data_IF_663013354279
#
_entry.id   IF_663013354279
#
_cell.length_a   1.000
_cell.length_b   1.000
_cell.length_c   1.000
_cell.angle_alpha   90.00
_cell.angle_beta   90.00
_cell.angle_gamma   90.00
#
_symmetry.space_group_name_H-M   'P 1'
#
loop_
_entity.id
_entity.type
_entity.pdbx_description
1 polymer ?
#
# COMPACT_ATOMS: atom_id res chain seq x y z
N UNK A 1 -7.97 -10.94 -4.94
CA UNK A 1 -8.86 -12.04 -3.86
C UNK A 1 -10.48 -11.50 -4.03
N UNK A 2 -11.60 -11.92 -3.39
CA UNK A 2 -13.05 -11.85 -3.32
C UNK A 2 -13.55 -11.87 -5.18
N UNK A 3 -14.26 -11.12 -5.48
CA UNK A 3 -15.02 -11.18 -6.65
C UNK A 3 -14.38 -11.03 -7.80
N UNK A 4 -12.79 -9.96 -8.28
CA UNK A 4 -12.35 -10.08 -9.44
C UNK A 4 -10.99 -11.26 -8.75
N UNK A 5 -10.92 -11.59 -8.07
CA UNK A 5 -9.42 -12.50 -7.41
C UNK A 5 -9.82 -14.26 -7.96
N UNK A 6 -9.46 -14.78 -7.56
CA UNK A 6 -8.81 -16.31 -7.86
C UNK A 6 -10.38 -17.12 -7.26
N UNK A 7 -10.91 -16.33 -5.82
CA UNK A 7 -12.12 -17.14 -5.72
C UNK A 7 -13.49 -16.38 -6.41
N UNK A 8 -13.56 -15.67 -6.94
CA UNK A 8 -15.02 -15.16 -7.98
C UNK A 8 -15.99 -14.73 -6.81
N UNK A 9 -15.57 -14.78 -5.78
CA UNK A 9 -16.52 -13.87 -4.87
C UNK A 9 -17.52 -15.00 -3.92
N UNK A 10 -16.73 -16.52 -4.15
CA UNK A 10 -16.78 -17.47 -3.51
C UNK A 10 -15.58 -17.33 -2.41
N UNK A 11 -16.07 -18.31 -0.99
CA UNK A 11 -14.59 -18.45 -0.23
C UNK A 11 -13.39 -19.26 -0.44
N UNK A 12 -12.22 -18.56 -0.52
CA UNK A 12 -11.21 -18.54 -0.82
C UNK A 12 -9.79 -18.80 0.48
N UNK A 13 -9.49 -19.39 0.49
CA UNK A 13 -8.37 -20.07 1.29
C UNK A 13 -6.89 -19.13 0.70
N UNK A 14 -6.50 -18.17 0.77
CA UNK A 14 -5.22 -17.95 0.08
C UNK A 14 -3.99 -17.86 0.88
N UNK A 15 -3.00 -18.44 0.90
CA UNK A 15 -2.04 -18.92 1.51
C UNK A 15 -0.81 -17.63 0.98
N UNK A 16 -0.73 -16.45 1.83
CA UNK A 16 0.76 -15.45 2.28
C UNK A 16 1.85 -15.41 2.80
N UNK A 17 1.99 -16.15 1.29
CA UNK A 17 3.67 -16.46 1.64
C UNK A 17 4.73 -15.38 2.30
N UNK A 18 5.63 -14.99 2.90
CA UNK A 18 6.75 -14.15 3.12
C UNK A 18 7.88 -14.60 1.84
N UNK A 19 8.83 -13.28 2.29
CA UNK A 19 9.76 -13.69 0.93
C UNK A 19 10.35 -14.91 1.34
N UNK A 20 10.90 -15.63 0.39
CA UNK A 20 12.61 -16.64 0.83
C UNK A 20 11.44 -18.30 1.58
N UNK A 21 10.51 -18.37 1.40
CA UNK A 21 9.54 -19.19 1.71
C UNK A 21 9.63 -20.43 1.16
N UNK A 22 10.53 -21.77 1.72
CA UNK A 22 10.79 -22.94 1.06
C UNK A 22 10.03 -23.92 1.63
N UNK A 23 8.56 -23.85 2.38
CA UNK A 23 8.31 -25.07 2.63
C UNK A 23 6.69 -25.45 1.79
N UNK A 24 6.60 -26.59 1.81
CA UNK A 24 5.43 -27.15 1.21
C UNK A 24 4.20 -26.18 0.94
N UNK A 25 3.56 -26.03 -0.13
CA UNK A 25 2.64 -25.69 -0.56
C UNK A 25 1.35 -26.35 -0.21
N UNK A 26 0.46 -26.71 0.41
CA UNK A 26 -0.92 -27.15 1.25
C UNK A 26 -1.62 -26.80 0.14
N UNK A 27 -2.44 -28.38 -0.17
CA UNK A 27 -2.95 -28.78 -1.00
C UNK A 27 -4.83 -27.79 -0.72
N UNK A 28 -5.07 -27.37 -1.39
CA UNK A 28 -6.57 -26.66 -1.15
C UNK A 28 -6.30 -25.08 -0.82
N UNK A 29 -5.30 -24.47 -0.88
CA UNK A 29 -5.12 -23.05 -0.65
C UNK A 29 -4.57 -22.61 -2.36
N UNK A 30 -4.38 -20.72 -1.95
CA UNK A 30 -4.34 -20.48 -2.99
C UNK A 30 -2.87 -19.62 -2.76
N UNK A 31 -1.62 -20.23 -3.42
CA UNK A 31 -0.28 -19.65 -3.29
C UNK A 31 -0.19 -18.28 -3.49
N UNK A 32 0.26 -17.30 -2.81
CA UNK A 32 0.70 -16.13 -3.04
C UNK A 32 2.00 -15.40 -2.63
N UNK A 33 2.96 -15.33 -3.40
CA UNK A 33 4.60 -14.98 -3.30
C UNK A 33 4.52 -13.92 -3.31
N UNK A 34 5.21 -13.22 -1.67
CA UNK A 34 5.28 -11.91 -1.66
C UNK A 34 6.60 -11.40 -1.21
N UNK A 35 7.16 -10.13 -1.71
CA UNK A 35 8.62 -9.37 -2.04
C UNK A 35 8.98 -8.68 -0.60
N UNK A 36 7.85 -8.59 -0.01
CA UNK A 36 8.12 -7.92 1.66
C UNK A 36 7.54 -8.53 2.51
N UNK A 37 7.81 -7.95 4.25
CA UNK A 37 7.51 -9.08 4.68
C UNK A 37 5.85 -8.37 5.85
N UNK A 38 5.48 -6.98 5.44
CA UNK A 38 4.31 -6.36 5.66
C UNK A 38 3.18 -6.12 4.44
N UNK A 39 2.48 -6.67 5.26
CA UNK A 39 1.40 -6.70 3.97
C UNK A 39 0.32 -5.67 4.69
N UNK A 40 -0.54 -5.08 3.79
CA UNK A 40 -1.80 -4.32 3.58
C UNK A 40 -2.84 -5.21 2.97
N UNK A 41 -4.31 -5.50 3.99
CA UNK A 41 -5.00 -6.11 3.00
C UNK A 41 -5.96 -5.37 3.32
N UNK A 42 -6.86 -4.62 1.94
CA UNK A 42 -7.47 -4.24 1.95
C UNK A 42 -9.39 -4.94 1.36
N UNK A 43 -10.42 -5.05 1.81
CA UNK A 43 -10.99 -5.62 1.48
C UNK A 43 -12.32 -4.82 1.61
N UNK A 44 -13.32 -4.29 0.41
CA UNK A 44 -14.24 -4.15 0.14
C UNK A 44 -15.48 -5.01 0.28
N UNK A 45 -16.45 -4.96 1.54
CA UNK A 45 -17.45 -5.81 1.71
C UNK A 45 -18.66 -5.06 0.65
N UNK A 46 -19.46 -5.50 0.17
CA UNK A 46 -20.37 -5.22 -0.65
C UNK A 46 -21.71 -5.73 -0.56
N UNK A 47 -22.39 -5.61 0.06
CA UNK A 47 -24.26 -6.69 0.24
C UNK A 47 -25.08 -5.61 -0.84
N UNK A 48 -25.74 -6.94 -1.38
CA UNK A 48 -26.86 -6.15 -2.07
C UNK A 48 -27.74 -5.42 -2.05
N UNK A 49 -28.21 -5.53 -0.48
CA UNK A 49 -29.03 -4.59 0.18
C UNK A 49 -29.15 -3.35 0.49
N UNK A 50 -27.42 -3.18 0.27
CA UNK A 50 -26.36 -1.84 0.76
C UNK A 50 -26.73 -1.44 2.47
N UNK A 51 -27.14 -2.58 3.13
CA UNK A 51 -26.95 -2.54 4.65
C UNK A 51 -25.67 -2.59 5.15
N UNK A 52 -25.19 -1.44 6.11
CA UNK A 52 -23.83 -1.50 6.62
C UNK A 52 -23.86 -2.64 7.69
N UNK A 53 -24.94 -3.21 8.67
CA UNK A 53 -24.30 -4.53 9.51
C UNK A 53 -24.30 -5.61 8.79
N UNK A 54 -25.45 -6.07 7.67
CA UNK A 54 -25.17 -7.32 6.96
C UNK A 54 -23.77 -6.75 6.58
N UNK A 55 -23.11 -5.58 5.73
CA UNK A 55 -21.36 -5.70 5.22
C UNK A 55 -20.57 -5.98 6.50
N UNK A 56 -21.26 -5.59 7.82
CA UNK A 56 -20.05 -5.96 8.49
C UNK A 56 -20.12 -7.42 9.72
N UNK A 57 -21.29 -8.05 9.35
CA UNK A 57 -22.05 -9.17 9.66
C UNK A 57 -20.87 -10.44 8.90
N UNK A 58 -20.68 -10.12 6.93
CA UNK A 58 -19.90 -10.57 6.60
C UNK A 58 -18.37 -10.48 6.65
N UNK A 59 -18.09 -9.54 6.56
CA UNK A 59 -16.76 -8.77 7.08
C UNK A 59 -16.05 -9.76 8.39
N UNK A 60 -16.72 -9.83 9.19
CA UNK A 60 -16.14 -11.18 10.43
C UNK A 60 -16.16 -12.32 10.32
N UNK A 61 -16.89 -12.83 9.07
CA UNK A 61 -16.38 -14.46 8.84
C UNK A 61 -15.05 -14.08 8.16
N UNK A 62 -14.40 -12.89 7.69
CA UNK A 62 -12.34 -12.99 7.71
C UNK A 62 -11.76 -13.54 8.56
N UNK A 63 -11.15 -14.49 8.22
CA UNK A 63 -10.26 -15.39 8.77
C UNK A 63 -8.99 -15.20 8.32
N UNK A 64 -7.65 -14.78 9.47
CA UNK A 64 -6.20 -14.69 9.18
C UNK A 64 -5.98 -14.85 10.28
N UNK A 65 -4.58 -15.98 9.76
CA UNK A 65 -4.41 -17.40 11.27
C UNK A 65 -2.76 -17.72 10.79
N UNK A 66 -2.10 -18.43 11.62
CA UNK A 66 -0.53 -18.44 10.88
C UNK A 66 -1.06 -19.82 10.23
N UNK A 67 -0.03 -20.51 9.17
CA UNK A 67 -0.18 -21.33 8.67
C UNK A 67 0.01 -22.49 9.43
N UNK A 68 -0.96 -24.10 9.80
CA UNK A 68 -0.16 -24.81 11.09
C UNK A 68 -1.28 -24.73 11.77
N UNK A 69 -1.83 -23.55 12.48
CA UNK A 69 -3.16 -23.09 13.03
C UNK A 69 -4.63 -23.52 12.84
N UNK A 70 -5.62 -23.85 14.06
CA UNK A 70 -6.82 -23.75 13.29
C UNK A 70 -7.38 -22.17 12.69
N UNK A 71 -8.33 -22.19 11.70
CA UNK A 71 -8.64 -20.99 11.73
C UNK A 71 -9.78 -20.29 12.81
N UNK A 72 -9.96 -20.86 14.30
CA UNK A 72 -10.54 -20.27 15.35
C UNK A 72 -9.38 -19.54 16.29
N UNK A 73 -8.04 -19.77 15.54
CA UNK A 73 -6.68 -19.17 16.04
C UNK A 73 -6.78 -17.83 15.75
N UNK A 74 -7.82 -16.99 15.20
CA UNK A 74 -7.30 -15.70 14.75
C UNK A 74 -7.26 -14.79 15.67
N UNK A 75 -5.78 -14.30 15.92
CA UNK A 75 -5.03 -12.71 16.08
C UNK A 75 -5.74 -11.41 15.80
N UNK A 76 -6.30 -11.19 15.15
CA UNK A 76 -6.78 -10.23 15.06
C UNK A 76 -8.12 -9.29 15.70
N UNK A 77 -8.46 -8.12 16.06
CA UNK A 77 -9.71 -7.93 15.92
C UNK A 77 -9.99 -6.51 15.07
N UNK A 78 -11.67 -6.79 15.22
CA UNK A 78 -12.28 -5.97 14.15
C UNK A 78 -12.47 -4.72 15.10
N UNK A 79 -11.73 -3.11 14.80
CA UNK A 79 -12.60 -1.88 15.40
C UNK A 79 -13.63 -1.66 14.23
N UNK A 80 -14.75 -1.30 14.58
CA UNK A 80 -15.79 -0.70 14.36
C UNK A 80 -15.83 0.87 14.44
N UNK A 81 -15.48 1.56 13.57
CA UNK A 81 -15.62 3.10 13.36
C UNK A 81 -16.99 3.96 13.01
N UNK A 82 -17.46 3.61 13.04
CA UNK A 82 -19.03 3.74 12.34
C UNK A 82 -19.39 4.91 13.29
N UNK A 83 -19.94 6.30 12.84
CA UNK A 83 -19.99 7.65 13.63
C UNK A 83 -18.22 8.33 13.86
N UNK A 84 -17.40 7.81 13.58
CA UNK A 84 -16.41 8.38 13.93
C UNK A 84 -15.68 8.76 12.84
N UNK A 85 -15.58 9.92 13.46
CA UNK A 85 -14.80 10.71 12.34
C UNK A 85 -13.30 10.02 11.87
N UNK A 86 -12.61 9.89 10.80
CA UNK A 86 -11.77 9.81 10.74
C UNK A 86 -10.72 10.52 10.80
N UNK A 87 -9.38 10.62 11.72
CA UNK A 87 -8.12 11.25 11.62
C UNK A 87 -7.85 11.45 10.64
N UNK A 88 -7.80 12.35 9.31
CA UNK A 88 -7.73 12.92 8.29
C UNK A 88 -6.41 14.41 8.79
N UNK A 89 -5.09 14.30 8.20
CA UNK A 89 -4.69 13.05 8.02
C UNK A 89 -4.14 12.19 8.77
N UNK A 90 -4.22 11.01 7.77
CA UNK A 90 -3.50 9.88 8.65
C UNK A 90 -2.26 9.62 9.36
N UNK A 91 -1.99 10.23 8.37
CA UNK A 91 -0.47 10.46 8.68
C UNK A 91 0.45 11.74 9.23
N UNK A 92 0.13 12.09 10.15
CA UNK A 92 0.22 13.53 10.61
C UNK A 92 1.44 13.66 11.12
N UNK A 93 2.55 12.51 10.93
CA UNK A 93 4.03 12.94 11.06
C UNK A 93 5.12 12.96 9.56
N UNK A 94 4.01 12.84 8.76
CA UNK A 94 5.05 13.32 7.67
C UNK A 94 5.84 14.06 7.48
N UNK A 95 5.87 15.61 7.51
CA UNK A 95 6.40 16.70 7.41
C UNK A 95 7.42 16.91 8.89
N UNK A 96 7.87 15.74 9.79
CA UNK A 96 8.63 16.13 11.07
C UNK A 96 9.30 14.42 10.81
N UNK A 97 10.43 15.12 11.84
CA UNK A 97 11.36 13.41 12.06
C UNK A 97 10.79 12.48 12.00
N UNK A 98 10.01 12.49 12.48
CA UNK A 98 8.84 10.90 12.52
C UNK A 98 8.88 10.26 11.26
N UNK A 99 8.95 11.10 10.55
CA UNK A 99 8.68 10.28 9.08
C UNK A 99 10.33 9.34 8.63
N UNK A 100 11.22 10.01 9.61
CA UNK A 100 12.43 9.27 8.95
C UNK A 100 12.52 8.04 10.16
N UNK A 101 11.94 8.41 11.14
CA UNK A 101 11.56 7.38 12.16
C UNK A 101 11.07 6.01 11.34
N UNK A 102 9.97 6.33 11.24
CA UNK A 102 9.24 5.36 10.58
C UNK A 102 9.26 4.59 9.07
N UNK A 103 10.77 5.41 8.28
CA UNK A 103 11.10 5.04 7.55
C UNK A 103 12.07 4.55 7.62
N UNK A 104 13.16 4.22 8.71
CA UNK A 104 13.50 3.65 9.32
C UNK A 104 13.27 2.41 9.90
N UNK A 105 12.47 2.34 10.50
CA UNK A 105 10.97 0.96 10.73
C UNK A 105 11.33 0.63 9.68
N UNK A 106 10.63 0.80 8.60
CA UNK A 106 10.34 -0.22 7.46
C UNK A 106 12.09 -0.21 6.82
N UNK A 107 12.84 0.41 6.49
CA UNK A 107 14.09 0.27 5.76
C UNK A 107 14.55 -1.10 6.71
N UNK A 108 14.42 -1.01 8.19
CA UNK A 108 15.07 -2.59 9.00
C UNK A 108 14.46 -3.70 9.06
N UNK A 109 13.10 -3.56 8.95
CA UNK A 109 12.13 -4.59 8.79
C UNK A 109 11.73 -5.24 7.69
N UNK A 110 11.97 -4.24 6.65
CA UNK A 110 11.67 -5.04 5.31
C UNK A 110 13.33 -5.78 4.54
N UNK A 111 12.92 -6.38 3.63
CA UNK A 111 13.87 -6.89 2.50
C UNK A 111 14.25 -6.22 1.30
N UNK A 112 15.49 -5.84 1.45
CA UNK A 112 15.70 -5.13 0.28
C UNK A 112 15.79 -5.82 -1.27
N UNK A 113 15.01 -5.39 -2.02
CA UNK A 113 14.16 -5.90 -2.89
C UNK A 113 15.42 -5.97 -4.42
N UNK A 114 16.05 -6.98 -4.95
CA UNK A 114 17.28 -6.98 -6.30
C UNK A 114 17.30 -5.69 -6.74
N UNK A 115 15.82 -5.70 -7.26
CA UNK A 115 15.67 -4.02 -8.25
C UNK A 115 15.59 -2.91 -7.73
N UNK A 116 15.79 -2.88 -6.75
CA UNK A 116 15.89 -1.49 -5.86
C UNK A 116 17.39 -1.46 -5.01
N UNK A 117 18.62 -2.44 -5.16
CA UNK A 117 19.46 -2.41 -4.73
C UNK A 117 20.31 -0.99 -4.37
N UNK A 118 19.94 -0.36 -5.35
CA UNK A 118 20.61 1.21 -5.39
C UNK A 118 20.25 2.30 -4.21
N UNK A 119 18.37 2.11 -4.52
CA UNK A 119 17.67 3.05 -4.09
C UNK A 119 18.06 3.02 -2.39
N UNK A 120 17.73 1.07 -1.83
CA UNK A 120 17.54 0.64 -0.72
C UNK A 120 19.33 1.30 -0.20
N UNK A 121 20.14 1.22 -0.93
CA UNK A 121 21.63 2.00 -0.02
C UNK A 121 21.66 2.97 0.22
N UNK A 122 20.85 3.80 -0.76
CA UNK A 122 21.11 5.50 -0.23
C UNK A 122 21.03 5.76 1.17
N UNK A 123 19.51 5.05 2.00
CA UNK A 123 19.61 5.38 3.50
C UNK A 123 20.95 5.05 4.21
N UNK A 124 21.53 4.23 4.14
CA UNK A 124 22.89 3.94 4.52
C UNK A 124 23.25 5.20 4.89
N UNK A 125 23.95 5.84 3.46
CA UNK A 125 24.56 6.86 3.36
C UNK A 125 24.23 8.10 3.94
N UNK A 126 22.53 8.40 3.62
CA UNK A 126 22.27 9.67 4.81
C UNK A 126 22.09 9.16 6.09
N UNK A 127 22.66 8.39 6.80
CA UNK A 127 22.70 7.86 8.00
C UNK A 127 21.32 7.06 8.98
N UNK A 128 21.03 6.73 7.89
CA UNK A 128 19.87 5.77 8.13
C UNK A 128 20.21 4.58 7.91
N UNK A 129 20.91 3.64 8.65
CA UNK A 129 21.32 2.25 8.73
C UNK A 129 20.30 1.47 8.72
N UNK A 130 20.46 0.11 7.87
CA UNK A 130 19.82 -0.97 8.29
C UNK A 130 20.41 -1.98 9.64
N UNK A 131 19.57 -1.93 10.36
CA UNK A 131 20.23 -3.07 11.33
C UNK A 131 20.70 -2.23 12.59
N UNK A 132 20.40 -1.19 12.74
CA UNK A 132 21.44 -0.30 13.93
C UNK A 132 20.52 0.18 14.52
N UNK A 133 20.73 1.06 15.34
CA UNK A 133 20.04 2.48 15.92
C UNK A 133 20.02 3.25 15.19
N UNK A 134 18.84 4.14 14.53
CA UNK A 134 18.93 5.51 14.22
C UNK A 134 18.66 6.37 15.32
N UNK A 135 19.77 6.60 15.61
CA UNK A 135 20.36 8.40 16.61
C UNK A 135 20.86 8.89 15.67
N UNK A 136 20.28 10.29 15.02
CA UNK A 136 21.05 11.33 14.36
C UNK A 136 21.05 12.57 15.27
N UNK A 137 22.25 12.53 15.41
CA UNK A 137 22.52 14.24 16.41
C UNK A 137 22.12 15.21 15.30
N UNK A 138 22.12 16.55 16.49
CA UNK A 138 21.39 17.63 16.58
C UNK A 138 21.35 18.32 14.72
N UNK A 139 22.65 18.34 14.12
CA UNK A 139 22.67 18.56 13.02
C UNK A 139 22.10 17.65 11.94
N UNK A 140 21.90 16.54 11.97
CA UNK A 140 21.03 15.51 10.71
C UNK A 140 19.44 15.87 11.64
N UNK A 141 19.03 15.30 12.45
CA UNK A 141 17.47 15.87 12.91
C UNK A 141 17.22 17.19 12.00
N UNK A 142 18.13 18.27 11.66
CA UNK A 142 17.48 19.49 11.27
C UNK A 142 17.40 19.49 10.11
N UNK A 143 18.35 18.89 9.06
CA UNK A 143 18.40 18.64 7.66
C UNK A 143 17.37 17.12 7.48
N UNK A 144 16.52 16.26 7.94
CA UNK A 144 16.03 15.66 7.81
C UNK A 144 14.86 16.30 7.97
N UNK A 145 14.51 16.97 9.17
CA UNK A 145 13.20 17.25 9.41
C UNK A 145 13.14 18.36 8.36
N UNK A 146 13.97 19.26 7.87
CA UNK A 146 13.61 19.78 6.77
C UNK A 146 13.56 19.35 5.20
N UNK A 147 14.40 18.20 5.19
CA UNK A 147 14.21 16.87 4.16
C UNK A 147 12.66 16.99 3.80
N UNK A 148 12.04 15.92 5.01
CA UNK A 148 10.51 15.59 5.28
C UNK A 148 9.32 16.82 4.97
N UNK A 149 9.49 17.88 5.14
CA UNK A 149 8.64 18.56 4.75
C UNK A 149 8.85 19.53 2.93
N UNK A 150 10.34 19.69 2.61
CA UNK A 150 10.36 19.72 1.62
C UNK A 150 10.15 18.56 0.41
N UNK A 151 10.26 17.34 0.81
CA UNK A 151 9.55 16.67 0.15
C UNK A 151 8.17 15.88 0.31
N UNK A 152 7.72 16.86 1.06
CA UNK A 152 6.14 16.29 1.42
C UNK A 152 5.35 17.78 0.47
N UNK A 153 6.00 18.96 0.42
CA UNK A 153 6.02 19.81 -0.32
C UNK A 153 5.70 19.45 -1.86
N UNK A 154 7.04 18.77 -2.27
CA UNK A 154 7.05 18.35 -3.65
C UNK A 154 6.32 17.15 -4.34
N UNK A 155 5.74 16.11 -3.56
CA UNK A 155 4.99 15.36 -3.32
C UNK A 155 3.51 15.87 -3.49
N UNK A 156 3.00 17.29 -2.96
CA UNK A 156 1.55 17.47 -3.06
C UNK A 156 1.91 18.50 -5.03
N UNK A 157 2.72 18.93 -4.87
CA UNK A 157 2.35 19.56 -6.30
C UNK A 157 2.88 18.37 -7.34
N UNK A 158 3.82 17.59 -7.21
CA UNK A 158 3.59 16.46 -8.11
C UNK A 158 1.91 15.92 -8.54
N UNK A 159 1.67 16.06 -7.53
CA UNK A 159 0.00 15.39 -7.31
C UNK A 159 -1.03 16.29 -8.05
N UNK A 160 -1.07 17.32 -7.48
CA UNK A 160 -2.10 18.18 -8.02
C UNK A 160 -1.98 19.45 -8.31
N UNK A 161 -0.43 19.76 -8.91
CA UNK A 161 0.17 20.73 -9.71
C UNK A 161 0.55 19.67 -11.13
N UNK A 162 -0.37 18.40 -11.51
CA UNK A 162 0.30 17.89 -12.82
C UNK A 162 0.02 18.24 -13.94
N UNK A 163 0.69 19.33 -14.82
CA UNK A 163 0.65 20.08 -16.18
C UNK A 163 0.29 18.68 -17.31
N UNK A 164 -0.12 17.79 -17.11
CA UNK A 164 0.17 16.94 -18.33
C UNK A 164 -1.04 16.82 -18.69
N UNK A 165 -1.01 17.37 -20.24
CA UNK A 165 -2.68 17.69 -20.83
C UNK A 165 -3.91 16.05 -21.09
N UNK A 166 -3.01 15.25 -20.90
CA UNK A 166 -3.18 13.59 -20.82
C UNK A 166 -4.13 13.46 -19.34
N UNK A 167 -4.05 14.17 -18.51
CA UNK A 167 -4.55 14.13 -17.06
C UNK A 167 -6.07 15.18 -16.73
N UNK A 168 -6.44 15.31 -17.84
CA UNK A 168 -7.35 15.98 -18.05
C UNK A 168 -8.84 15.22 -18.39
N UNK A 169 -9.54 14.77 -18.20
CA UNK A 169 -10.95 13.94 -18.58
C UNK A 169 -11.88 14.49 -19.70
N UNK A 170 -11.95 15.73 -19.49
CA UNK A 170 -12.68 17.10 -20.30
C UNK A 170 -11.90 18.21 -20.45
N UNK A 171 -11.55 18.55 -21.86
CA UNK A 171 -10.74 19.66 -22.19
C UNK A 171 -11.16 21.09 -21.54
N UNK A 172 -12.45 21.00 -21.06
CA UNK A 172 -13.25 22.47 -20.83
C UNK A 172 -13.18 22.03 -19.31
N UNK A 173 -12.69 21.39 -18.49
CA UNK A 173 -12.94 21.20 -17.26
C UNK A 173 -11.39 21.01 -16.37
N UNK A 174 -11.32 20.97 -14.91
CA UNK A 174 -10.19 20.79 -14.12
C UNK A 174 -10.24 18.97 -13.38
N UNK A 175 -11.13 17.74 -14.40
CA UNK A 175 -11.56 16.56 -13.83
C UNK A 175 -10.44 16.11 -14.00
N UNK A 176 -9.42 15.31 -13.77
CA UNK A 176 -8.78 14.36 -14.02
C UNK A 176 -8.84 13.06 -12.68
N UNK A 177 -8.11 11.90 -13.59
CA UNK A 177 -8.11 10.37 -13.25
C UNK A 177 -7.56 10.75 -12.22
N UNK A 178 -7.65 10.23 -10.75
CA UNK A 178 -6.57 10.53 -9.54
C UNK A 178 -5.62 9.41 -9.55
N UNK A 179 -6.19 8.34 -11.01
CA UNK A 179 -4.92 6.93 -11.02
C UNK A 179 -4.23 7.35 -12.07
N UNK A 180 -3.96 8.55 -12.61
CA UNK A 180 -2.80 8.92 -13.12
C UNK A 180 -1.49 8.65 -13.29
N UNK A 181 -1.46 7.27 -11.77
CA UNK A 181 0.36 6.65 -11.74
C UNK A 181 -0.29 5.00 -12.18
N UNK A 182 -0.21 4.87 -13.24
CA UNK A 182 -0.83 4.01 -14.30
C UNK A 182 0.99 3.94 -14.95
N UNK A 183 2.07 2.94 -14.54
CA UNK A 183 3.49 2.56 -15.23
C UNK A 183 3.45 3.57 -16.68
N UNK A 184 4.36 4.47 -16.73
CA UNK A 184 4.60 4.48 -18.19
C UNK A 184 4.24 3.61 -18.83
N UNK A 185 3.72 3.20 -19.49
CA UNK A 185 3.96 2.22 -20.71
C UNK A 185 5.39 1.91 -21.33
N UNK A 186 6.31 1.05 -21.02
CA UNK A 186 7.50 1.55 -21.56
C UNK A 186 8.02 1.49 -22.83
N UNK A 187 6.74 0.77 -23.74
CA UNK A 187 6.71 0.72 -25.12
C UNK A 187 5.79 1.78 -25.97
N UNK A 188 4.97 2.34 -25.45
CA UNK A 188 4.15 3.62 -25.95
C UNK A 188 4.58 4.98 -25.33
N UNK A 189 4.82 4.92 -24.24
CA UNK A 189 5.34 6.13 -23.56
C UNK A 189 4.02 7.12 -23.39
N UNK A 190 3.00 6.11 -23.11
CA UNK A 190 2.21 6.93 -23.07
C UNK A 190 1.71 6.89 -21.44
N UNK A 191 0.83 7.66 -21.09
CA UNK A 191 0.51 7.91 -19.81
C UNK A 191 -1.01 6.95 -19.61
N UNK A 192 -1.27 5.90 -19.65
CA UNK A 192 -2.32 5.84 -18.89
C UNK A 192 -2.74 3.53 -19.50
N UNK A 193 -2.85 2.84 -18.39
CA UNK A 193 -2.89 1.90 -18.48
C UNK A 193 -3.57 1.26 -19.84
N UNK A 194 -3.05 0.38 -20.46
CA UNK A 194 -4.10 -0.27 -21.73
C UNK A 194 -5.05 -0.54 -21.56
N UNK A 195 -5.38 -1.47 -20.18
CA UNK A 195 -6.38 -2.26 -19.90
C UNK A 195 -7.40 -1.29 -19.08
N UNK A 196 -7.21 0.26 -19.34
CA UNK A 196 -8.76 1.31 -19.19
C UNK A 196 -9.04 1.29 -20.39
N UNK A 197 -8.24 1.01 -21.61
CA UNK A 197 -8.88 1.89 -22.76
C UNK A 197 -10.29 0.47 -23.15
N UNK A 198 -10.57 -0.50 -22.16
CA UNK A 198 -11.28 -1.04 -22.52
C UNK A 198 -12.57 -1.32 -21.95
N UNK A 199 -12.61 0.27 -20.84
CA UNK A 199 -14.06 0.44 -20.85
C UNK A 199 -15.29 1.54 -21.20
N UNK A 200 -14.68 1.23 -22.89
CA UNK A 200 -16.05 2.64 -23.78
C UNK A 200 -16.08 3.34 -23.62
N UNK A 201 -15.64 4.17 -23.13
CA UNK A 201 -15.20 5.64 -23.45
C UNK A 201 -14.77 6.60 -24.13
N UNK A 202 -14.92 6.33 -25.55
CA UNK A 202 -15.48 7.45 -26.16
C UNK A 202 -16.37 8.69 -26.03
#
# INVERSE_FOLDING_TARGET
MSTIGSGKGMSEKDLLMPPVYDGDILDGYTPHYRQTRKLILLMRVAVPTGHYDEAVALARKLKVYALGNDASAQTYEIVDVKGNPAPLPMLTWEMSMDYWRQFHSVIDHEIAQPRHRFMAGLPNLGGIPKGQAFEPDARMETILTDAAMTGWAIMNVNLFANGHPESLTWPDRNWEFILLIGPLNPETERFRNSQLLGLGLE
#
